data_IF_085311803629
#
_entry.id   IF_085311803629
#
_cell.length_a   1.000
_cell.length_b   1.000
_cell.length_c   1.000
_cell.angle_alpha   90.00
_cell.angle_beta   90.00
_cell.angle_gamma   90.00
#
_symmetry.space_group_name_H-M   'P 1'
#
loop_
_entity.id
_entity.type
_entity.pdbx_description
1 polymer ?
#
# COMPACT_ATOMS: atom_id res chain seq x y z
N UNK A 1 6.20 -0.81 13.91
CA UNK A 1 6.75 -0.15 13.00
C UNK A 1 7.76 -0.53 12.30
N UNK A 2 7.64 -1.68 11.48
CA UNK A 2 9.33 -2.48 11.03
C UNK A 2 8.95 -3.06 10.44
N UNK A 3 9.72 -3.86 9.46
CA UNK A 3 10.23 -4.81 8.37
C UNK A 3 10.32 -3.94 6.89
N UNK A 4 10.18 -4.24 6.07
CA UNK A 4 10.14 -4.11 4.36
C UNK A 4 9.17 -4.48 3.68
N UNK A 5 7.89 -3.31 3.26
CA UNK A 5 7.07 -3.99 2.51
C UNK A 5 7.09 -3.33 1.42
N UNK A 6 6.50 -4.43 0.28
CA UNK A 6 6.44 -4.25 -0.69
C UNK A 6 4.85 -4.54 -1.45
N UNK A 7 4.48 -3.61 -2.14
CA UNK A 7 3.16 -4.14 -3.47
C UNK A 7 3.62 -3.58 -4.75
N UNK A 8 3.09 -3.76 -5.47
CA UNK A 8 2.55 -2.92 -6.97
C UNK A 8 1.18 -2.08 -7.69
N UNK A 9 1.86 -1.22 -8.55
CA UNK A 9 0.70 -0.72 -8.68
C UNK A 9 1.37 -1.12 -10.80
N UNK A 10 0.25 -1.37 -11.23
CA UNK A 10 -0.12 -1.32 -12.55
C UNK A 10 -0.80 0.04 -13.16
N UNK A 11 -0.32 1.17 -14.16
CA UNK A 11 -0.25 1.89 -15.14
C UNK A 11 -0.74 1.74 -16.03
N UNK A 12 -2.41 1.29 -16.07
CA UNK A 12 -2.89 1.05 -16.75
C UNK A 12 -3.26 1.56 -18.07
N UNK A 13 -3.20 3.43 -17.73
CA UNK A 13 -3.77 4.12 -18.93
C UNK A 13 -3.30 5.71 -18.24
N UNK A 14 -2.32 6.90 -18.89
CA UNK A 14 -1.90 7.52 -18.30
C UNK A 14 -2.06 8.05 -19.86
N UNK A 15 -2.99 9.34 -19.25
CA UNK A 15 -3.31 10.72 -19.95
C UNK A 15 -2.55 11.23 -20.38
N UNK A 16 -2.22 11.48 -21.74
CA UNK A 16 -1.11 12.25 -22.22
C UNK A 16 -0.62 13.72 -21.99
N UNK A 17 -2.13 14.37 -22.47
CA UNK A 17 -2.10 15.60 -21.81
C UNK A 17 -1.79 16.11 -20.23
N UNK A 18 -2.01 15.19 -19.44
CA UNK A 18 -1.80 15.67 -18.27
C UNK A 18 -2.12 13.63 -17.63
N UNK A 19 -0.70 13.36 -17.21
CA UNK A 19 0.08 12.13 -17.01
C UNK A 19 0.56 12.50 -15.42
N UNK A 20 -1.02 12.10 -14.72
CA UNK A 20 -1.29 12.49 -13.60
C UNK A 20 -1.41 11.40 -12.47
N UNK A 21 -1.09 10.27 -12.36
CA UNK A 21 -0.91 9.05 -11.51
C UNK A 21 0.24 9.24 -10.59
N UNK A 22 -0.23 9.26 -9.07
CA UNK A 22 0.34 9.24 -7.11
C UNK A 22 0.84 8.28 -7.11
N UNK A 23 1.37 7.85 -6.70
CA UNK A 23 1.76 6.77 -5.95
C UNK A 23 2.71 7.08 -4.41
N UNK A 24 2.38 6.70 -3.31
CA UNK A 24 3.54 6.42 -2.23
C UNK A 24 2.41 6.62 -0.61
N UNK A 25 2.76 7.39 -0.01
CA UNK A 25 2.82 7.24 1.22
C UNK A 25 1.97 8.72 1.99
N UNK A 26 1.06 8.75 2.72
CA UNK A 26 0.92 9.56 3.86
C UNK A 26 0.89 9.26 5.04
N UNK A 27 1.42 10.34 5.97
CA UNK A 27 0.98 10.43 7.34
C UNK A 27 -0.37 9.67 8.25
N UNK A 28 -0.47 8.86 8.52
CA UNK A 28 -1.78 8.09 9.25
C UNK A 28 -2.49 9.79 10.23
N UNK A 29 -1.85 10.59 10.66
CA UNK A 29 -2.57 11.96 11.80
C UNK A 29 -3.61 12.66 11.13
N UNK A 30 -3.61 12.93 9.53
CA UNK A 30 -4.53 13.78 9.09
C UNK A 30 -5.36 13.04 8.62
N UNK A 31 -7.33 13.25 8.99
CA UNK A 31 -8.18 12.24 8.53
C UNK A 31 -8.75 13.30 7.37
N UNK A 32 -7.83 14.26 6.82
CA UNK A 32 -8.23 14.86 5.24
C UNK A 32 -7.70 13.93 4.22
N UNK A 33 -8.64 13.70 4.16
CA UNK A 33 -8.27 12.55 2.62
C UNK A 33 -8.14 13.25 1.31
N UNK A 34 -7.73 14.47 1.53
CA UNK A 34 -7.56 15.15 0.33
C UNK A 34 -6.17 15.49 -0.22
N UNK A 35 -5.42 13.62 -0.16
CA UNK A 35 -4.37 13.39 -1.42
C UNK A 35 -4.15 14.07 -2.17
N UNK A 36 -5.55 14.42 -3.21
CA UNK A 36 -4.96 14.58 -4.69
C UNK A 36 -5.23 15.94 -4.76
N UNK A 37 -6.26 17.00 -4.25
CA UNK A 37 -6.94 18.29 -4.23
C UNK A 37 -5.80 19.11 -4.45
N UNK A 38 -4.39 19.23 -3.62
CA UNK A 38 -3.15 19.88 -3.07
C UNK A 38 -2.38 19.79 -3.97
N UNK A 39 -1.96 18.99 -4.74
CA UNK A 39 -1.06 18.55 -5.26
C UNK A 39 -0.57 19.45 -6.22
N UNK A 40 -1.54 20.35 -6.44
CA UNK A 40 -1.61 21.83 -7.29
C UNK A 40 -1.70 22.81 -6.44
N UNK A 41 -1.99 23.07 -4.90
CA UNK A 41 -2.69 24.43 -4.80
C UNK A 41 -2.53 24.07 -3.21
N UNK A 42 -1.13 24.07 -2.41
CA UNK A 42 -1.39 24.48 -1.02
C UNK A 42 -1.34 22.73 0.10
N UNK A 43 -0.10 22.28 0.24
CA UNK A 43 -0.39 21.70 1.31
C UNK A 43 -0.63 20.77 2.29
N UNK A 44 -0.86 19.52 1.65
CA UNK A 44 -1.09 18.62 2.82
C UNK A 44 0.58 18.30 2.93
N UNK A 45 1.32 18.69 4.06
CA UNK A 45 2.35 18.46 4.61
C UNK A 45 3.15 17.02 4.79
N UNK A 46 2.52 15.97 4.73
CA UNK A 46 1.96 14.36 4.95
C UNK A 46 2.55 13.59 3.91
N UNK A 47 2.06 13.93 2.93
CA UNK A 47 2.12 13.20 1.86
C UNK A 47 3.80 13.05 0.79
N UNK A 48 4.02 11.93 0.71
CA UNK A 48 4.89 11.55 -0.26
C UNK A 48 4.62 10.74 -1.28
N UNK A 49 4.98 11.20 -2.38
CA UNK A 49 4.40 10.54 -3.57
C UNK A 49 5.37 10.38 -4.93
N UNK A 50 5.59 9.61 -5.79
CA UNK A 50 6.42 9.82 -6.90
C UNK A 50 5.23 9.87 -7.96
N UNK A 51 5.55 10.51 -9.05
CA UNK A 51 4.30 10.88 -9.88
C UNK A 51 4.95 10.36 -11.36
N UNK A 52 3.35 10.36 -12.37
CA UNK A 52 4.05 9.55 -13.33
C UNK A 52 4.27 10.56 -14.45
N UNK A 53 4.23 11.68 -14.19
CA UNK A 53 4.62 12.72 -15.30
C UNK A 53 5.89 13.40 -15.54
N UNK A 54 7.25 12.59 -14.75
CA UNK A 54 8.82 12.53 -14.88
C UNK A 54 8.57 13.69 -13.99
N UNK A 55 8.04 14.69 -13.58
CA UNK A 55 8.62 15.41 -12.15
C UNK A 55 9.41 15.15 -11.14
N UNK A 56 9.38 13.45 -11.09
CA UNK A 56 9.80 12.59 -10.18
C UNK A 56 9.17 12.39 -8.41
N UNK A 57 9.25 12.77 -7.52
CA UNK A 57 8.85 12.68 -6.34
C UNK A 57 8.16 14.02 -5.62
N UNK A 58 7.32 14.22 -5.09
CA UNK A 58 6.47 15.19 -4.44
C UNK A 58 6.18 15.38 -3.12
N UNK A 59 6.89 15.76 -2.08
CA UNK A 59 6.55 16.19 -0.60
C UNK A 59 6.08 17.29 -0.37
N UNK A 60 4.72 17.94 -0.08
CA UNK A 60 3.87 19.18 -0.15
C UNK A 60 4.00 19.54 -1.68
N UNK A 61 4.46 20.55 -1.28
CA UNK A 61 4.47 21.67 -3.04
C UNK A 61 5.69 21.56 -2.87
N UNK A 62 6.86 20.68 -2.87
CA UNK A 62 8.36 20.61 -3.15
C UNK A 62 8.63 19.54 -4.48
N UNK A 63 8.77 19.89 -5.62
CA UNK A 63 9.22 18.56 -6.41
C UNK A 63 10.59 18.22 -6.26
N UNK A 64 11.18 16.96 -6.74
CA UNK A 64 12.48 16.81 -6.87
C UNK A 64 12.54 15.78 -7.63
N UNK A 65 14.05 15.85 -8.35
CA UNK A 65 13.85 14.69 -9.21
C UNK A 65 14.19 13.32 -9.46
N UNK A 66 13.32 12.65 -9.88
CA UNK A 66 13.48 11.11 -9.43
C UNK A 66 13.00 10.45 -10.40
N UNK A 67 13.42 8.58 -10.75
CA UNK A 67 12.82 8.28 -11.84
C UNK A 67 12.38 8.87 -12.79
N UNK A 68 11.51 8.03 -13.91
CA UNK A 68 11.28 8.37 -15.10
C UNK A 68 9.79 8.67 -15.51
N UNK A 69 9.40 9.15 -16.66
CA UNK A 69 8.22 9.14 -16.87
C UNK A 69 7.62 7.84 -17.12
N UNK A 70 6.50 7.99 -16.70
CA UNK A 70 5.88 6.48 -17.06
C UNK A 70 4.80 6.05 -18.33
N UNK A 71 4.92 4.98 -18.65
CA UNK A 71 3.70 4.84 -20.08
C UNK A 71 2.95 3.64 -19.48
N UNK A 72 2.21 3.72 -20.31
CA UNK A 72 1.11 2.98 -20.80
C UNK A 72 1.23 1.48 -19.96
N UNK A 73 0.68 0.58 -19.15
CA UNK A 73 1.25 -0.95 -19.24
C UNK A 73 2.54 -0.82 -17.92
N UNK A 74 2.94 0.58 -17.42
CA UNK A 74 4.49 0.05 -16.92
C UNK A 74 3.69 -0.19 -15.46
N UNK A 75 4.42 -1.03 -15.04
CA UNK A 75 3.75 -1.63 -13.38
C UNK A 75 5.32 -1.07 -12.53
N UNK A 76 4.60 -0.59 -11.49
CA UNK A 76 5.39 0.38 -10.46
C UNK A 76 5.51 -0.44 -9.29
N UNK A 77 6.71 -1.46 -8.67
CA UNK A 77 7.32 -1.56 -7.37
C UNK A 77 7.30 -0.63 -6.28
N UNK A 78 6.45 -0.57 -4.99
CA UNK A 78 6.67 0.14 -4.20
C UNK A 78 7.48 -0.06 -3.11
N UNK A 79 8.77 -0.15 -2.68
CA UNK A 79 9.34 -0.41 -1.33
C UNK A 79 9.36 0.17 -0.43
N UNK A 80 9.22 -0.53 0.94
CA UNK A 80 8.99 0.50 1.83
C UNK A 80 9.78 -0.01 2.86
N UNK A 81 11.38 0.59 3.32
CA UNK A 81 12.24 0.10 4.05
C UNK A 81 11.70 0.58 5.69
N UNK A 82 10.90 0.01 6.66
CA UNK A 82 10.42 1.07 7.58
C UNK A 82 11.71 0.26 9.09
N UNK A 83 12.31 -0.24 8.79
CA UNK A 83 13.68 -0.19 9.63
C UNK A 83 14.74 1.10 9.03
N UNK A 84 15.28 1.17 8.25
CA UNK A 84 15.67 2.12 7.51
C UNK A 84 15.26 3.37 7.58
N UNK A 85 13.85 3.57 7.35
CA UNK A 85 13.22 4.59 7.21
C UNK A 85 13.05 5.62 5.74
N UNK A 86 13.14 4.48 4.68
CA UNK A 86 13.38 4.52 3.38
C UNK A 86 12.50 4.35 2.56
N UNK A 87 12.23 5.06 1.74
CA UNK A 87 11.07 4.39 -0.10
C UNK A 87 11.78 4.39 -1.20
N UNK A 88 11.45 3.60 -1.82
CA UNK A 88 11.88 3.05 -3.43
C UNK A 88 11.01 2.78 -4.42
N UNK A 89 11.28 3.18 -5.15
CA UNK A 89 10.54 2.56 -6.33
C UNK A 89 11.58 2.02 -7.71
N UNK A 90 10.34 0.77 -8.08
CA UNK A 90 10.62 -0.10 -9.30
C UNK A 90 9.84 -0.02 -10.66
N UNK A 91 10.26 0.35 -11.97
CA UNK A 91 10.07 0.72 -12.85
C UNK A 91 9.97 -0.34 -13.76
N UNK A 92 8.77 -1.49 -13.77
CA UNK A 92 8.96 -3.18 -14.72
C UNK A 92 10.26 -3.75 -14.38
N UNK A 93 10.16 -3.87 -13.03
CA UNK A 93 11.04 -4.68 -12.40
C UNK A 93 12.73 -4.06 -12.17
N UNK A 94 12.84 -3.08 -12.63
CA UNK A 94 14.25 -1.69 -12.51
C UNK A 94 14.32 -0.64 -11.40
N UNK A 95 15.07 -0.86 -10.36
CA UNK A 95 15.10 -0.14 -9.67
C UNK A 95 15.09 1.92 -10.29
N UNK A 96 14.75 2.40 -9.56
CA UNK A 96 14.54 3.87 -10.27
C UNK A 96 15.45 4.55 -9.65
N UNK A 97 16.54 5.57 -10.09
CA UNK A 97 17.78 6.74 -9.68
C UNK A 97 18.59 5.84 -8.83
N UNK A 98 18.87 4.55 -10.24
CA UNK A 98 19.94 4.06 -9.63
C UNK A 98 19.66 3.24 -8.26
N UNK A 99 18.99 3.13 -7.70
CA UNK A 99 18.54 2.67 -6.09
C UNK A 99 18.80 4.17 -4.99
N UNK A 100 18.87 5.28 -5.28
CA UNK A 100 18.54 6.39 -4.33
C UNK A 100 17.41 5.71 -3.85
N UNK A 101 17.50 6.34 -2.80
CA UNK A 101 15.68 6.97 -1.73
C UNK A 101 15.02 7.52 -2.84
N UNK A 102 13.83 7.64 -2.78
CA UNK A 102 12.85 8.66 -3.12
C UNK A 102 12.88 9.45 -1.98
N UNK A 103 12.41 8.93 -0.71
CA UNK A 103 12.14 9.75 0.44
C UNK A 103 12.89 8.43 1.97
N UNK A 104 13.00 9.94 2.64
CA UNK A 104 13.12 9.62 3.77
C UNK A 104 12.44 9.62 4.44
N UNK A 105 11.55 8.37 5.85
CA UNK A 105 10.18 8.59 6.76
C UNK A 105 10.67 8.68 8.14
N UNK A 106 10.06 9.13 9.01
CA UNK A 106 10.54 9.05 10.07
C UNK A 106 9.63 7.87 10.80
N UNK A 107 9.97 6.88 10.83
CA UNK A 107 9.32 5.70 11.56
C UNK A 107 8.87 5.87 12.85
N UNK A 108 9.49 6.71 13.78
CA UNK A 108 9.14 6.76 15.27
C UNK A 108 8.18 7.51 15.60
N UNK A 109 7.88 8.54 14.53
CA UNK A 109 6.85 9.59 15.17
C UNK A 109 5.20 9.52 14.28
N UNK A 110 5.99 9.03 13.36
CA UNK A 110 4.64 8.62 11.98
C UNK A 110 4.08 7.31 11.83
N UNK A 111 2.55 7.22 11.41
CA UNK A 111 2.18 6.14 10.62
C UNK A 111 2.15 6.79 9.15
N UNK A 112 2.37 5.45 8.73
CA UNK A 112 2.22 5.62 7.41
C UNK A 112 1.40 4.76 6.86
N UNK A 113 0.31 5.15 5.44
CA UNK A 113 -0.42 4.42 4.93
C UNK A 113 -0.51 4.50 3.44
N UNK A 114 -0.51 3.47 2.47
CA UNK A 114 -0.53 3.50 1.28
C UNK A 114 -1.03 4.44 0.56
N UNK A 115 -0.91 5.08 -0.27
CA UNK A 115 -1.41 6.43 -0.82
C UNK A 115 -1.42 6.86 -2.49
N UNK A 116 -2.50 6.39 -3.05
CA UNK A 116 -2.76 6.52 -4.59
C UNK A 116 -3.51 7.84 -4.95
N UNK A 117 -3.26 8.13 -6.26
CA UNK A 117 -4.10 9.75 -6.22
C UNK A 117 -4.00 9.29 -7.73
N UNK A 118 -5.23 9.43 -8.96
CA UNK A 118 -5.56 10.34 -9.66
C UNK A 118 -5.83 11.55 -10.00
N UNK A 119 -5.04 12.23 -10.81
CA UNK A 119 -5.96 13.76 -11.28
C UNK A 119 -6.16 14.19 -12.18
N UNK A 120 -7.60 14.11 -12.73
CA UNK A 120 -8.53 14.02 -14.13
C UNK A 120 -8.99 15.06 -14.02
N UNK A 121 -8.42 16.40 -15.12
CA UNK A 121 -9.69 17.43 -15.52
C UNK A 121 -10.65 17.61 -16.68
N UNK A 122 -11.57 17.84 -16.16
CA UNK A 122 -12.84 17.41 -16.94
C UNK A 122 -12.88 17.85 -18.55
N UNK A 123 -11.62 18.61 -19.30
CA UNK A 123 -11.35 18.18 -20.38
C UNK A 123 -10.66 17.52 -20.58
N UNK A 124 -10.10 16.42 -20.29
CA UNK A 124 -9.55 15.15 -20.51
C UNK A 124 -10.43 14.10 -21.62
N UNK A 125 -10.06 14.19 -23.18
CA UNK A 125 -10.39 13.63 -24.20
C UNK A 125 -10.18 12.11 -24.21
N UNK A 126 -9.12 11.64 -23.88
CA UNK A 126 -8.20 10.87 -24.13
C UNK A 126 -8.53 9.23 -23.03
N UNK A 127 -9.72 9.41 -22.14
CA UNK A 127 -10.25 8.21 -21.63
C UNK A 127 -9.21 8.32 -20.29
N UNK A 128 -8.34 9.33 -19.43
CA UNK A 128 -8.17 9.56 -18.23
C UNK A 128 -7.46 8.63 -17.30
N UNK A 129 -6.92 9.04 -16.49
CA UNK A 129 -5.56 8.37 -15.90
C UNK A 129 -6.14 7.21 -14.88
N UNK A 130 -5.89 6.26 -15.07
CA UNK A 130 -6.37 4.56 -14.67
C UNK A 130 -5.50 3.77 -14.11
N UNK A 131 -5.11 3.86 -12.68
CA UNK A 131 -4.29 2.23 -12.28
C UNK A 131 -5.06 1.41 -11.16
N UNK A 132 -4.59 0.33 -11.12
CA UNK A 132 -4.53 -1.15 -10.67
C UNK A 132 -3.89 -1.39 -9.47
N UNK A 133 -4.35 -1.69 -7.98
CA UNK A 133 -3.18 -2.12 -7.41
C UNK A 133 -2.84 -3.72 -6.91
N UNK A 134 -1.69 -3.42 -6.98
CA UNK A 134 -1.84 -5.09 -6.41
C UNK A 134 -0.91 -5.14 -5.18
N UNK A 135 -1.54 -5.74 -3.99
CA UNK A 135 -0.77 -6.26 -2.58
C UNK A 135 -0.36 -7.82 -2.73
N UNK A 136 -0.20 -8.17 -3.18
CA UNK A 136 -0.28 -10.10 -3.86
C UNK A 136 -1.58 -10.18 -3.89
N UNK A 137 -2.58 -9.79 -4.18
CA UNK A 137 -3.76 -10.92 -4.88
C UNK A 137 -4.00 -11.02 -6.20
N UNK A 138 -3.40 -10.44 -6.85
CA UNK A 138 -3.47 -10.57 -8.26
C UNK A 138 -2.20 -10.28 -9.10
N UNK A 139 -1.37 -11.13 -10.09
CA UNK A 139 -0.68 -10.68 -10.97
C UNK A 139 -0.77 -10.72 -12.52
N UNK A 140 -2.49 -10.30 -12.27
CA UNK A 140 -2.47 -10.15 -13.81
C UNK A 140 -3.03 -9.00 -14.02
N UNK A 141 -3.07 -7.75 -12.48
CA UNK A 141 -4.05 -6.51 -12.45
C UNK A 141 -5.39 -7.16 -13.23
N UNK A 142 -6.24 -7.93 -12.70
CA UNK A 142 -7.90 -7.76 -13.48
C UNK A 142 -7.61 -8.26 -14.80
N UNK A 143 -6.94 -9.47 -14.91
CA UNK A 143 -6.72 -9.54 -16.38
C UNK A 143 -6.05 -8.50 -17.29
N UNK A 144 -5.55 -7.47 -16.90
CA UNK A 144 -5.01 -6.03 -17.66
C UNK A 144 -3.53 -6.65 -18.23
N UNK A 145 -3.00 -7.44 -17.61
CA UNK A 145 -1.60 -8.53 -17.90
C UNK A 145 -1.98 -9.73 -17.94
N UNK A 146 -0.62 -10.80 -18.64
CA UNK A 146 -0.34 -11.95 -18.34
C UNK A 146 -0.08 -12.11 -16.68
N UNK A 147 -0.58 -13.22 -15.86
CA UNK A 147 -0.77 -13.77 -14.69
C UNK A 147 0.77 -13.93 -14.61
N UNK A 148 1.89 -13.86 -13.41
CA UNK A 148 3.12 -14.76 -13.30
C UNK A 148 3.22 -15.36 -11.72
N UNK A 149 2.49 -14.85 -11.17
CA UNK A 149 2.68 -15.10 -9.72
C UNK A 149 3.62 -15.21 -9.05
N UNK A 150 4.45 -14.35 -9.08
CA UNK A 150 5.67 -14.27 -8.37
C UNK A 150 5.16 -14.22 -6.71
N UNK A 151 6.18 -14.79 -5.92
CA UNK A 151 6.20 -14.79 -4.52
C UNK A 151 6.86 -13.69 -3.58
N UNK A 152 6.63 -13.38 -2.63
CA UNK A 152 8.07 -12.88 -1.34
C UNK A 152 8.83 -14.07 -1.00
N UNK A 153 9.73 -13.70 -0.11
CA UNK A 153 9.98 -15.36 0.49
C UNK A 153 10.17 -16.06 1.36
N UNK A 154 8.55 -15.54 2.10
CA UNK A 154 7.75 -16.31 2.84
C UNK A 154 6.66 -16.78 2.07
N UNK A 155 6.91 -16.71 0.78
CA UNK A 155 6.08 -17.61 -0.16
C UNK A 155 4.53 -17.11 -0.25
N UNK A 156 4.28 -16.07 0.08
CA UNK A 156 3.10 -15.04 0.10
C UNK A 156 3.30 -14.11 -1.44
N UNK A 157 2.09 -13.88 -1.58
CA UNK A 157 1.75 -12.57 -2.54
C UNK A 157 1.40 -13.67 -4.43
N UNK A 158 0.81 -12.80 -4.97
CA UNK A 158 0.40 -13.16 -6.75
C UNK A 158 1.17 -11.63 -7.34
N UNK A 159 2.57 -11.45 -7.52
CA UNK A 159 3.02 -10.46 -8.28
C UNK A 159 3.67 -10.53 -9.23
N UNK A 160 3.31 -9.45 -10.14
CA UNK A 160 4.08 -9.79 -11.61
C UNK A 160 5.49 -9.60 -11.58
N UNK A 161 6.05 -9.26 -10.40
CA UNK A 161 7.83 -9.14 -10.45
C UNK A 161 8.12 -9.60 -8.95
N UNK A 162 8.71 -10.34 -8.54
CA UNK A 162 9.40 -11.04 -7.53
C UNK A 162 9.62 -9.74 -6.27
N UNK A 163 8.87 -9.90 -5.40
CA UNK A 163 9.95 -8.78 -4.57
C UNK A 163 11.10 -8.71 -4.10
N UNK A 164 11.96 -7.53 -4.19
CA UNK A 164 13.54 -7.69 -3.76
C UNK A 164 13.84 -8.60 -2.57
N UNK A 165 14.80 -9.44 -2.51
CA UNK A 165 15.08 -9.64 -0.84
C UNK A 165 15.11 -9.14 0.23
N UNK A 166 14.50 -9.51 1.13
CA UNK A 166 14.06 -8.58 2.40
C UNK A 166 12.67 -8.37 2.33
N UNK A 167 12.02 -8.18 0.96
CA UNK A 167 10.65 -7.17 1.46
C UNK A 167 9.44 -8.36 0.95
N UNK A 168 8.57 -8.40 1.62
CA UNK A 168 7.43 -9.12 2.22
C UNK A 168 6.37 -8.57 1.67
N UNK A 169 5.20 -9.35 1.06
CA UNK A 169 3.80 -8.74 0.83
C UNK A 169 3.47 -7.56 1.49
N UNK A 170 2.55 -6.96 1.63
CA UNK A 170 2.03 -5.83 2.63
C UNK A 170 0.72 -6.15 2.72
N UNK A 171 0.47 -7.55 3.46
CA UNK A 171 -0.71 -7.76 3.73
C UNK A 171 -0.38 -8.18 4.79
N UNK A 172 -1.51 -8.97 5.52
CA UNK A 172 -2.34 -9.42 6.60
C UNK A 172 -0.82 -10.98 7.03
N UNK A 173 -1.10 -11.50 5.89
CA UNK A 173 -0.44 -12.61 6.06
C UNK A 173 1.25 -12.29 6.90
N UNK A 174 2.02 -11.18 6.71
CA UNK A 174 3.06 -11.06 7.06
C UNK A 174 3.13 -9.70 8.42
N UNK A 175 1.97 -9.61 8.87
CA UNK A 175 1.75 -9.08 9.99
C UNK A 175 2.08 -10.00 10.99
N UNK A 176 2.83 -9.34 12.27
CA UNK A 176 3.06 -10.06 13.15
C UNK A 176 1.68 -11.03 13.84
N UNK A 177 1.71 -12.06 14.23
CA UNK A 177 0.16 -12.70 14.91
C UNK A 177 -0.10 -11.29 16.14
N UNK A 178 -1.57 -11.12 16.61
CA UNK A 178 -2.01 -10.27 17.63
C UNK A 178 -1.39 -10.41 18.80
N UNK A 179 -1.05 -10.31 19.53
CA UNK A 179 -0.24 -10.52 21.30
C UNK A 179 -2.13 -10.67 21.72
N UNK A 180 -2.85 -10.77 21.52
CA UNK A 180 -4.28 -11.14 22.11
C UNK A 180 -4.69 -12.28 21.11
N UNK A 181 -4.74 -13.22 21.15
CA UNK A 181 -5.57 -14.35 20.66
C UNK A 181 -6.98 -14.06 20.79
N UNK A 182 -8.27 -13.60 19.97
CA UNK A 182 -9.58 -13.54 20.21
C UNK A 182 -9.69 -15.26 20.88
N UNK A 183 -9.87 -15.91 20.24
CA UNK A 183 -9.85 -17.18 20.70
C UNK A 183 -9.89 -17.84 22.06
N UNK A 184 -8.52 -17.18 22.33
CA UNK A 184 -7.71 -17.54 23.60
C UNK A 184 -8.56 -16.45 24.90
N UNK A 185 -8.86 -15.85 24.44
CA UNK A 185 -9.27 -14.74 25.28
C UNK A 185 -11.38 -14.20 25.12
N UNK A 186 -11.69 -14.67 24.81
CA UNK A 186 -13.19 -15.21 24.69
C UNK A 186 -13.77 -16.16 23.67
N UNK A 187 -14.85 -16.99 25.22
CA UNK A 187 -15.45 -17.78 25.14
C UNK A 187 -16.58 -17.97 24.88
N UNK A 188 -17.17 -18.41 23.94
CA UNK A 188 -19.08 -18.96 24.18
C UNK A 188 -18.93 -20.50 24.67
N UNK A 189 -19.88 -20.51 26.10
CA UNK A 189 -20.38 -21.66 26.40
C UNK A 189 -21.43 -21.95 25.94
N UNK A 190 -22.03 -22.38 25.24
CA UNK A 190 -23.42 -22.87 25.88
C UNK A 190 -23.85 -24.48 26.70
N UNK A 191 -24.98 -23.77 27.47
CA UNK A 191 -25.38 -24.82 28.24
C UNK A 191 -26.93 -25.13 28.43
N UNK A 192 -27.06 -26.13 28.97
CA UNK A 192 -28.55 -26.58 29.15
C UNK A 192 -29.18 -26.01 30.08
N UNK A 193 -30.11 -25.45 30.33
CA UNK A 193 -31.22 -24.68 31.78
C UNK A 193 -31.60 -26.44 32.65
N UNK A 194 -31.27 -26.87 33.53
CA UNK A 194 -31.91 -27.90 34.48
C UNK A 194 -33.76 -27.34 34.35
N UNK A 195 -34.45 -26.47 34.49
CA UNK A 195 -35.52 -25.36 34.71
C UNK A 195 -35.60 -25.63 35.73
N UNK A 196 -35.02 -25.78 37.03
CA UNK A 196 -34.36 -25.58 38.40
C UNK A 196 -34.67 -24.25 38.69
N UNK A 197 -35.32 -23.27 39.50
CA UNK A 197 -35.13 -22.19 39.91
C UNK A 197 -33.51 -22.22 41.18
N UNK A 198 -32.98 -21.76 41.55
CA UNK A 198 -31.77 -21.57 42.08
C UNK A 198 -30.94 -22.97 42.40
N UNK A 199 -30.90 -23.75 41.27
CA UNK A 199 -29.92 -25.03 41.35
C UNK A 199 -28.79 -24.46 41.47
N UNK A 200 -27.78 -25.24 41.94
CA UNK A 200 -26.51 -25.02 42.33
C UNK A 200 -25.73 -25.46 41.04
N UNK A 201 -26.42 -26.07 40.47
CA UNK A 201 -25.92 -26.88 38.94
C UNK A 201 -25.59 -25.28 37.72
N UNK A 202 -26.01 -25.02 37.44
CA UNK A 202 -26.15 -23.91 36.67
C UNK A 202 -24.59 -23.24 36.88
N UNK A 203 -23.58 -23.93 37.10
CA UNK A 203 -22.25 -23.30 37.58
C UNK A 203 -21.39 -23.40 35.69
N UNK A 204 -21.12 -22.30 35.31
CA UNK A 204 -19.92 -22.43 33.74
C UNK A 204 -18.86 -22.52 34.19
N UNK A 205 -18.40 -24.17 34.26
CA UNK A 205 -16.84 -24.06 34.75
C UNK A 205 -15.81 -24.26 33.52
N UNK A 206 -14.90 -23.56 33.07
CA UNK A 206 -13.90 -23.54 32.16
C UNK A 206 -14.40 -22.47 30.92
N UNK A 207 -14.26 -20.86 31.60
CA UNK A 207 -14.09 -20.03 30.83
C UNK A 207 -12.06 -19.72 31.05
#
# INVERSE_FOLDING_TARGET
>A
HSGKWYWEVHALAIDNDRPNLYIGLDEGRVLDHRIINTIGSGAIATSRVYQSNGNGTKTSNNESAYGGTWSDGDVIGVMVDMDAGKVYYRRNNTIESSGAAAFTIDVNTSSFIPSFGVYEDAASADGGNVMTINFGQDSSFAAGLTSVGAQDENGIGDFKYTPPAGYVAFCTKNLPEPQCVPKDNFGIVGYTGTGVNGAAENVITGL
#
